data_IF_272713549328
#
_entry.id   IF_272713549328
#
_cell.length_a   1.000
_cell.length_b   1.000
_cell.length_c   1.000
_cell.angle_alpha   90.00
_cell.angle_beta   90.00
_cell.angle_gamma   90.00
#
_symmetry.space_group_name_H-M   'P 1'
#
loop_
_entity.id
_entity.type
_entity.pdbx_description
1 polymer ?
#
# COMPACT_ATOMS: atom_id res chain seq x y z
N UNK A 1 4.89 -7.85 -4.46
CA UNK A 1 5.42 -7.38 -2.33
C UNK A 1 5.31 -6.05 -2.59
N UNK A 2 5.06 -5.84 -1.68
CA UNK A 2 4.33 -4.70 -1.21
C UNK A 2 5.23 -3.84 0.44
N UNK A 3 5.47 -2.83 0.46
CA UNK A 3 6.51 -2.23 0.86
C UNK A 3 5.72 -1.04 1.47
N UNK A 4 5.42 -0.64 3.02
CA UNK A 4 5.75 0.43 3.34
C UNK A 4 7.53 1.36 3.81
N UNK A 5 7.25 2.95 3.89
CA UNK A 5 8.61 2.77 4.25
C UNK A 5 8.84 4.44 4.66
N UNK A 6 10.23 4.93 5.12
CA UNK A 6 10.26 6.03 6.13
C UNK A 6 10.20 7.45 5.02
N UNK A 7 10.38 6.72 3.48
CA UNK A 7 9.97 7.80 2.66
C UNK A 7 8.49 8.42 2.40
N UNK A 8 7.20 8.30 3.45
CA UNK A 8 6.28 7.60 3.00
C UNK A 8 5.16 7.28 1.90
N UNK A 9 5.81 6.67 1.00
CA UNK A 9 5.86 5.97 -0.10
C UNK A 9 5.21 3.98 0.42
N UNK A 10 4.09 3.57 -0.19
CA UNK A 10 3.84 2.55 -0.34
C UNK A 10 4.09 1.87 -1.57
N UNK A 11 4.98 1.13 -1.88
CA UNK A 11 5.38 0.33 -3.48
C UNK A 11 4.88 -0.80 -3.68
N UNK A 12 4.48 -0.85 -4.76
CA UNK A 12 3.99 -2.46 -5.11
C UNK A 12 5.30 -3.12 -6.07
N UNK A 13 5.54 -4.18 -5.75
CA UNK A 13 6.45 -4.69 -6.48
C UNK A 13 5.39 -5.73 -7.38
N UNK A 14 6.40 -6.32 -8.76
CA UNK A 14 6.24 -7.45 -9.31
C UNK A 14 7.42 -7.95 -9.58
N UNK A 15 7.68 -9.04 -9.28
CA UNK A 15 8.83 -9.88 -9.98
C UNK A 15 8.47 -11.54 -11.07
N UNK A 16 7.98 -11.16 -12.57
CA UNK A 16 7.50 -11.55 -13.32
C UNK A 16 7.85 -12.85 -13.35
N UNK A 17 8.86 -13.57 -12.72
CA UNK A 17 9.50 -14.70 -13.17
C UNK A 17 10.65 -14.94 -12.61
N UNK A 18 10.91 -16.24 -12.36
CA UNK A 18 12.01 -16.25 -11.02
C UNK A 18 13.53 -15.57 -11.46
N UNK A 19 13.81 -15.43 -12.95
CA UNK A 19 14.81 -14.80 -13.28
C UNK A 19 15.04 -13.37 -13.36
N UNK A 20 13.52 -12.73 -13.91
CA UNK A 20 13.60 -11.11 -13.47
C UNK A 20 13.85 -10.46 -12.70
N UNK A 21 14.04 -9.48 -12.62
CA UNK A 21 14.53 -8.08 -11.53
C UNK A 21 13.52 -7.90 -11.02
N UNK A 22 13.21 -7.47 -9.96
CA UNK A 22 11.83 -6.59 -9.08
C UNK A 22 12.02 -5.26 -9.64
N UNK A 23 10.56 -5.04 -10.20
CA UNK A 23 10.20 -3.91 -10.81
C UNK A 23 8.95 -3.25 -10.03
N UNK A 24 9.26 -1.87 -9.99
CA UNK A 24 8.11 -1.04 -9.03
C UNK A 24 7.29 -0.45 -9.79
N UNK A 25 5.98 -1.12 -10.06
CA UNK A 25 5.12 -1.03 -10.88
C UNK A 25 4.10 -0.20 -10.73
N UNK A 26 3.83 0.37 -9.43
CA UNK A 26 3.20 1.49 -8.29
C UNK A 26 3.72 2.05 -7.30
N UNK A 27 3.73 3.44 -6.67
CA UNK A 27 3.70 4.04 -5.89
C UNK A 27 2.41 4.72 -5.85
N UNK A 28 2.20 4.57 -4.27
CA UNK A 28 0.91 5.37 -3.73
C UNK A 28 1.96 6.03 -2.72
N UNK A 29 1.81 7.58 -2.55
CA UNK A 29 2.18 8.43 -1.73
C UNK A 29 1.18 9.64 -1.12
N UNK A 30 -0.07 8.81 -0.27
CA UNK A 30 -0.29 9.18 0.46
C UNK A 30 -0.65 9.95 2.12
N UNK A 31 0.32 8.92 2.53
CA UNK A 31 0.83 9.03 3.49
C UNK A 31 1.71 10.65 3.72
N UNK A 32 1.20 11.11 4.97
CA UNK A 32 2.10 12.47 5.45
C UNK A 32 3.33 12.17 6.07
N UNK A 33 4.01 11.00 6.66
CA UNK A 33 4.79 10.77 7.11
C UNK A 33 5.01 9.33 7.57
N UNK A 34 6.34 8.63 7.87
CA UNK A 34 6.54 6.91 7.95
C UNK A 34 5.34 6.30 7.91
N UNK A 35 5.73 5.31 6.89
CA UNK A 35 4.58 4.45 7.03
C UNK A 35 5.21 2.90 7.98
N UNK A 36 4.30 2.47 8.72
CA UNK A 36 4.81 2.16 10.14
C UNK A 36 4.55 0.29 9.75
N UNK A 37 3.25 0.39 9.34
CA UNK A 37 2.73 -1.17 8.94
C UNK A 37 2.34 -1.58 8.08
N UNK A 38 1.79 -2.63 7.46
CA UNK A 38 0.82 -2.69 6.23
C UNK A 38 0.45 -4.37 6.58
N UNK A 39 -0.74 -4.50 6.40
CA UNK A 39 -1.41 -5.95 6.35
C UNK A 39 -2.40 -6.52 5.21
N UNK A 40 -2.45 -7.24 4.64
CA UNK A 40 -3.40 -7.67 4.12
C UNK A 40 -4.61 -8.69 4.55
N UNK A 41 -5.50 -8.42 3.87
CA UNK A 41 -6.77 -9.27 4.33
C UNK A 41 -6.49 -10.99 3.26
N UNK A 42 -7.07 -11.82 3.98
CA UNK A 42 -7.53 -13.07 3.76
C UNK A 42 -7.51 -13.29 1.97
N UNK A 43 -8.27 -12.43 1.41
CA UNK A 43 -8.24 -12.81 -0.12
C UNK A 43 -7.17 -11.37 -1.13
N UNK A 44 -6.47 -11.18 -0.45
CA UNK A 44 -5.52 -10.56 -0.68
C UNK A 44 -5.58 -9.61 -1.96
N UNK A 45 -6.81 -8.81 -1.78
CA UNK A 45 -7.35 -7.99 -2.83
C UNK A 45 -7.22 -6.68 -2.29
N UNK A 46 -7.41 -6.73 -0.90
CA UNK A 46 -7.07 -5.25 0.50
C UNK A 46 -5.93 -4.95 1.31
N UNK A 47 -5.60 -4.09 1.02
CA UNK A 47 -4.23 -4.02 1.97
C UNK A 47 -4.84 -2.54 2.71
N UNK A 48 -4.34 -2.80 4.51
CA UNK A 48 -4.06 -1.92 5.07
C UNK A 48 -2.89 -1.10 5.38
N UNK A 49 -2.83 0.19 5.81
CA UNK A 49 -1.75 0.83 5.79
C UNK A 49 -1.51 1.93 7.17
N UNK A 50 -0.64 1.76 7.71
CA UNK A 50 -0.90 2.96 9.27
C UNK A 50 0.64 3.55 9.16
N UNK A 51 0.40 4.71 9.63
CA UNK A 51 1.40 5.96 9.49
C UNK A 51 1.71 7.06 10.68
N UNK A 52 2.82 7.42 10.68
CA UNK A 52 2.82 8.60 12.20
C UNK A 52 1.95 9.82 11.51
N UNK A 53 1.64 9.90 10.54
CA UNK A 53 0.45 10.86 10.18
C UNK A 53 -0.58 10.29 10.73
N UNK A 54 -1.51 9.31 11.40
CA UNK A 54 -2.33 9.33 11.59
C UNK A 54 -3.15 8.94 11.12
N UNK A 55 -2.83 8.43 9.85
CA UNK A 55 -3.64 8.12 8.72
C UNK A 55 -3.89 6.79 8.74
N UNK A 56 -4.65 5.87 8.30
CA UNK A 56 -4.84 4.49 7.98
C UNK A 56 -5.35 4.71 6.65
N UNK A 57 -4.50 4.01 5.54
CA UNK A 57 -5.39 3.73 4.15
C UNK A 57 -5.89 2.55 4.25
N UNK A 58 -6.74 1.93 3.24
CA UNK A 58 -7.31 1.29 2.71
C UNK A 58 -7.37 0.77 1.37
N UNK A 59 -6.41 -0.02 0.86
CA UNK A 59 -6.34 0.06 -0.50
C UNK A 59 -6.81 -1.48 -0.97
N UNK A 60 -7.78 -0.85 -2.21
CA UNK A 60 -8.38 -2.16 -2.79
C UNK A 60 -7.70 -2.52 -4.55
N UNK A 61 -7.52 -3.23 -5.00
CA UNK A 61 -7.58 -4.04 -6.38
C UNK A 61 -8.07 -3.52 -6.78
N UNK A 62 -7.64 -2.95 -8.19
CA UNK A 62 -8.83 -2.61 -9.16
C UNK A 62 -9.40 -4.42 -9.86
N UNK A 63 -10.74 -4.34 -10.12
CA UNK A 63 -10.77 -5.85 -11.07
C UNK A 63 -11.02 -5.52 -12.39
N UNK A 64 -11.12 -4.42 -12.39
CA UNK A 64 -11.28 -3.64 -14.06
C UNK A 64 -10.04 -3.48 -14.94
N UNK A 65 -8.86 -3.23 -14.46
CA UNK A 65 -7.33 -2.83 -14.69
C UNK A 65 -6.85 -3.89 -14.03
N UNK A 66 -5.72 -4.75 -14.65
CA UNK A 66 -5.15 -5.87 -13.64
C UNK A 66 -3.80 -4.72 -13.48
N UNK A 67 -3.94 -5.45 -11.88
CA UNK A 67 -2.98 -5.03 -11.24
C UNK A 67 -3.11 -3.55 -10.76
N UNK A 68 -3.62 -2.49 -10.98
CA UNK A 68 -3.78 -1.13 -9.74
C UNK A 68 -4.17 -1.35 -8.27
N UNK A 69 -3.70 -0.86 -8.03
CA UNK A 69 -4.27 -0.98 -6.60
C UNK A 69 -5.02 0.66 -6.10
N UNK A 70 -5.95 1.30 -5.71
CA UNK A 70 -6.56 2.06 -5.18
C UNK A 70 -7.13 2.63 -3.91
N UNK A 71 -6.47 3.76 -3.47
CA UNK A 71 -7.20 3.89 -2.17
C UNK A 71 -8.62 4.24 -2.04
N UNK A 72 -9.73 3.61 -1.10
CA UNK A 72 -11.13 3.65 -1.07
C UNK A 72 -11.30 4.27 0.09
N UNK A 73 -10.19 4.24 1.56
CA UNK A 73 -10.79 5.07 2.62
C UNK A 73 -9.49 5.57 3.33
N UNK A 74 -9.60 6.77 3.85
CA UNK A 74 -8.79 7.75 4.46
C UNK A 74 -9.14 7.58 6.17
N UNK A 75 -9.04 7.03 7.25
CA UNK A 75 -9.17 7.09 8.54
C UNK A 75 -8.17 7.64 8.99
N UNK A 76 -8.42 8.94 9.60
CA UNK A 76 -7.80 9.74 10.88
C UNK A 76 -7.97 9.22 12.05
N UNK A 77 -6.97 8.42 13.11
CA UNK A 77 -7.32 8.16 14.48
C UNK A 77 -6.69 9.38 15.31
N UNK A 78 -7.65 10.02 16.25
CA UNK A 78 -6.94 10.82 17.29
C UNK A 78 -6.78 9.98 18.47
N UNK A 79 -5.62 10.31 19.12
CA UNK A 79 -5.43 9.54 20.46
C UNK A 79 -6.25 10.26 21.56
N UNK A 80 -7.05 9.80 22.26
CA UNK A 80 -7.92 10.35 23.62
C UNK A 80 -6.56 10.58 24.46
#
# INVERSE_FOLDING_TARGET
MITGSRDKKIKFWLKPNKDSEWSCYQTIQEHKDYVNALSFNESENRVISCGDDKLILVLEKSSKFQDQWNNILDLNYVYK
#
